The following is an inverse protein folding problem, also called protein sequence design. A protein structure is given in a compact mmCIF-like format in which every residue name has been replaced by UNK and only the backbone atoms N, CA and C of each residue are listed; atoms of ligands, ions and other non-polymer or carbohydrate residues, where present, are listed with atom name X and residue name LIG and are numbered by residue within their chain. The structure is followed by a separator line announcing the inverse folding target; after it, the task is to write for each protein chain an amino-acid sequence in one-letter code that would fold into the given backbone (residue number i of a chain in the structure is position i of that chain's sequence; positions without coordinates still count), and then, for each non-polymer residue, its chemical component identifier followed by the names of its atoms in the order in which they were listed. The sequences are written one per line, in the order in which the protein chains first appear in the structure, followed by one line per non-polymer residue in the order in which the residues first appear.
data_IF_608058788125
#
_entry.id   IF_608058788125
#
_cell.length_a   1.000
_cell.length_b   1.000
_cell.length_c   1.000
_cell.angle_alpha   90.00
_cell.angle_beta   90.00
_cell.angle_gamma   90.00
#
_symmetry.space_group_name_H-M   'P 1'
#
loop_
_entity.id
_entity.type
_entity.pdbx_description
1 polymer ?
#
# COMPACT_ATOMS: atom_id res chain seq x y z
N UNK A 1 -13.51 -12.46 10.55
CA UNK A 1 -15.15 -12.33 10.72
C UNK A 1 -16.02 -12.96 9.54
N UNK A 2 -16.75 -13.64 9.31
CA UNK A 2 -18.09 -13.42 8.13
C UNK A 2 -18.62 -12.07 8.18
N UNK A 3 -18.55 -11.34 7.44
CA UNK A 3 -19.53 -10.12 6.81
C UNK A 3 -20.83 -10.74 7.24
N UNK A 4 -21.49 -10.28 8.14
CA UNK A 4 -22.73 -10.15 7.97
C UNK A 4 -23.81 -9.42 7.20
N UNK A 5 -23.11 -8.38 6.72
CA UNK A 5 -23.35 -7.60 5.64
C UNK A 5 -24.17 -7.87 4.37
N UNK A 6 -24.88 -7.33 3.71
CA UNK A 6 -25.60 -7.90 2.27
C UNK A 6 -24.28 -7.56 1.30
N UNK A 7 -23.49 -7.10 1.64
CA UNK A 7 -22.79 -6.40 0.58
C UNK A 7 -21.19 -5.52 0.79
N UNK A 8 -20.08 -5.83 0.42
CA UNK A 8 -19.05 -5.43 0.84
C UNK A 8 -18.58 -3.62 -0.18
N UNK A 9 -18.55 -2.88 0.56
CA UNK A 9 -18.23 -1.94 -0.62
C UNK A 9 -17.15 -1.10 -0.31
N UNK A 10 -15.66 -1.04 -0.77
CA UNK A 10 -14.25 -0.57 -0.90
C UNK A 10 -13.75 -1.10 -1.89
N UNK A 11 -12.24 -0.95 -1.61
CA UNK A 11 -11.04 -1.15 -1.89
C UNK A 11 -10.99 -2.49 -2.13
N UNK A 12 -10.23 -2.63 -3.44
CA UNK A 12 -9.63 -4.74 -3.56
C UNK A 12 -8.37 -4.22 -3.20
N UNK A 13 -7.74 -4.49 -1.81
CA UNK A 13 -6.35 -4.27 -1.21
C UNK A 13 -5.56 -5.00 -1.95
N UNK A 14 -6.22 -6.84 -2.18
CA UNK A 14 -4.95 -7.39 -2.74
C UNK A 14 -4.66 -6.97 -3.47
N UNK A 15 -5.56 -6.70 -5.11
CA UNK A 15 -5.23 -5.67 -6.35
C UNK A 15 -4.90 -4.93 -6.15
N UNK A 16 -4.85 -3.88 -5.34
CA UNK A 16 -4.22 -2.43 -4.95
C UNK A 16 -2.41 -2.95 -4.80
N UNK A 17 -2.56 -3.90 -4.37
CA UNK A 17 -0.63 -4.48 -3.52
C UNK A 17 -0.07 -5.02 -4.55
N UNK A 18 -1.17 -5.68 -5.25
CA UNK A 18 -0.29 -6.24 -6.50
C UNK A 18 0.06 -4.92 -7.84
N UNK A 19 -0.83 -4.15 -7.61
CA UNK A 19 -0.35 -3.30 -8.47
C UNK A 19 0.71 -2.03 -8.33
N UNK A 20 1.08 -2.08 -6.81
CA UNK A 20 2.34 -1.70 -6.26
C UNK A 20 3.25 -2.55 -6.10
N UNK A 21 3.19 -3.27 -6.17
CA UNK A 21 4.37 -4.73 -6.47
C UNK A 21 4.99 -4.60 -7.81
N UNK A 22 3.96 -4.74 -8.86
CA UNK A 22 4.04 -4.86 -10.01
C UNK A 22 4.91 -3.29 -10.53
N UNK A 23 4.58 -2.30 -10.17
CA UNK A 23 5.45 -0.94 -9.90
C UNK A 23 6.88 -1.04 -9.38
N UNK A 24 7.29 -1.73 -8.46
CA UNK A 24 8.31 -2.22 -7.72
C UNK A 24 8.96 -3.08 -8.48
N UNK A 25 8.22 -3.83 -9.06
CA UNK A 25 9.33 -4.88 -10.09
C UNK A 25 9.83 -3.83 -11.70
N UNK A 26 8.72 -3.14 -12.16
CA UNK A 26 9.58 -2.44 -12.85
C UNK A 26 10.25 -1.39 -12.80
N UNK A 27 10.70 -1.20 -11.43
CA UNK A 27 11.73 0.21 -10.71
C UNK A 27 12.94 -0.71 -10.08
N UNK A 28 13.45 -2.36 -10.20
CA UNK A 28 14.02 -2.46 -9.44
C UNK A 28 14.74 -3.56 -10.21
N UNK A 29 15.94 -4.13 -10.09
CA UNK A 29 16.68 -5.35 -10.95
C UNK A 29 15.90 -6.65 -10.58
N UNK A 30 15.79 -7.55 -11.69
CA UNK A 30 15.46 -9.15 -11.15
C UNK A 30 16.46 -9.80 -10.35
N UNK A 31 15.89 -10.14 -9.02
CA UNK A 31 16.58 -10.58 -7.72
C UNK A 31 16.84 -9.88 -6.56
N UNK A 32 16.38 -7.99 -6.81
CA UNK A 32 16.85 -7.35 -5.63
C UNK A 32 15.86 -7.49 -4.54
N UNK A 33 16.72 -6.87 -3.32
CA UNK A 33 16.30 -7.49 -2.10
C UNK A 33 15.02 -6.94 -1.92
N UNK A 34 13.94 -6.99 -1.24
CA UNK A 34 12.90 -5.82 -0.85
C UNK A 34 12.18 -6.26 0.06
N UNK A 35 11.59 -5.18 1.15
CA UNK A 35 10.77 -5.83 2.26
C UNK A 35 9.55 -5.12 2.22
N UNK A 36 8.68 -5.52 2.91
CA UNK A 36 7.31 -5.38 3.16
C UNK A 36 7.11 -5.47 4.81
N UNK A 37 6.43 -3.69 5.02
CA UNK A 37 5.64 -3.16 6.06
C UNK A 37 4.29 -3.15 6.27
N UNK A 38 4.03 -4.41 7.10
CA UNK A 38 2.31 -4.68 7.77
C UNK A 38 2.00 -3.82 8.12
N UNK A 39 0.35 -3.81 8.30
CA UNK A 39 -0.19 -3.40 8.72
C UNK A 39 -0.56 -4.10 10.36
N UNK A 40 -1.47 -4.13 11.08
CA UNK A 40 -2.12 -5.41 12.03
C UNK A 40 -2.54 -6.49 11.67
N UNK A 41 -1.33 -7.48 12.26
CA UNK A 41 -2.08 -8.64 11.64
C UNK A 41 -3.57 -9.93 11.78
N UNK A 42 -3.87 -8.68 12.75
CA UNK A 42 -5.34 -9.01 13.53
C UNK A 42 -6.29 -8.74 12.36
N UNK A 43 -6.52 -7.72 11.34
CA UNK A 43 -6.93 -7.07 10.74
C UNK A 43 -7.10 -7.72 8.95
N UNK A 44 -8.13 -7.69 8.72
CA UNK A 44 -8.32 -8.40 6.92
C UNK A 44 -7.62 -7.78 6.11
N UNK A 45 -7.92 -6.18 5.98
CA UNK A 45 -6.63 -4.83 5.16
C UNK A 45 -5.14 -5.49 5.01
N UNK A 46 -4.60 -5.85 6.56
CA UNK A 46 -3.06 -5.73 6.41
C UNK A 46 -2.68 -7.47 5.86
N UNK A 47 -3.57 -8.07 6.10
CA UNK A 47 -3.44 -9.69 5.24
C UNK A 47 -3.51 -9.71 3.94
N UNK A 48 -4.51 -8.75 3.37
CA UNK A 48 -4.97 -8.79 2.01
C UNK A 48 -3.84 -7.86 1.40
N UNK A 49 -3.25 -6.73 1.84
CA UNK A 49 -2.46 -6.20 1.58
C UNK A 49 -0.57 -6.67 1.17
N UNK A 50 -0.39 -6.88 2.42
CA UNK A 50 0.49 -8.30 2.69
C UNK A 50 0.21 -9.44 1.19
N UNK A 51 -0.36 -10.18 1.14
CA UNK A 51 -0.43 -11.08 0.56
C UNK A 51 -0.45 -10.80 -1.02
N UNK A 52 -1.15 -9.76 -1.42
CA UNK A 52 -0.91 -9.25 -2.44
C UNK A 52 0.58 -8.87 -2.94
N UNK A 53 1.45 -8.22 -2.12
CA UNK A 53 2.41 -7.55 -2.73
C UNK A 53 3.32 -8.46 -2.45
N UNK A 54 3.14 -10.02 -1.74
CA UNK A 54 3.99 -10.71 -1.93
C UNK A 54 3.79 -11.79 -3.13
N UNK A 55 2.50 -12.06 -3.41
CA UNK A 55 2.16 -12.65 -5.15
C UNK A 55 2.74 -11.87 -6.42
N UNK A 56 2.93 -10.07 -5.89
CA UNK A 56 3.45 -9.77 -7.18
C UNK A 56 4.77 -9.83 -7.29
N UNK A 57 5.66 -9.12 -5.84
CA UNK A 57 6.96 -9.29 -6.05
C UNK A 57 7.47 -10.74 -6.22
N UNK A 58 6.70 -11.69 -5.71
CA UNK A 58 7.61 -13.35 -6.20
C UNK A 58 7.35 -13.21 -7.54
N UNK A 59 6.21 -13.32 -8.46
CA UNK A 59 6.43 -13.42 -9.80
C UNK A 59 7.17 -12.61 -10.20
N UNK A 60 7.48 -11.76 -10.28
CA UNK A 60 8.80 -10.92 -11.14
C UNK A 60 9.91 -11.44 -10.85
N UNK A 61 10.51 -12.28 -9.79
CA UNK A 61 11.51 -12.67 -8.88
C UNK A 61 12.38 -11.69 -8.31
N UNK A 62 11.73 -11.39 -7.73
CA UNK A 62 12.84 -10.07 -6.18
C UNK A 62 12.38 -10.94 -5.08
N UNK A 63 13.20 -10.85 -4.37
CA UNK A 63 13.91 -11.76 -2.90
C UNK A 63 13.13 -10.53 -1.70
N UNK A 64 12.40 -11.74 -1.04
CA UNK A 64 11.36 -10.65 -0.31
C UNK A 64 12.48 -11.22 1.09
N UNK A 65 13.05 -9.85 1.78
CA UNK A 65 14.34 -10.30 2.91
C UNK A 65 13.70 -9.96 4.67
N UNK A 66 12.16 -9.66 4.03
CA UNK A 66 11.33 -8.72 5.44
C UNK A 66 10.37 -8.69 4.65
N UNK A 67 9.14 -9.27 5.76
CA UNK A 67 7.92 -8.98 6.51
C UNK A 67 7.69 -8.66 7.68
N UNK A 68 7.72 -7.60 8.11
CA UNK A 68 7.77 -7.13 9.34
C UNK A 68 6.29 -5.86 9.87
N UNK A 69 5.50 -6.46 11.07
CA UNK A 69 4.46 -5.32 11.16
C UNK A 69 4.56 -4.11 11.97
N UNK A 70 4.50 -3.15 11.20
CA UNK A 70 4.32 -1.93 11.24
C UNK A 70 3.55 -1.06 12.06
N UNK A 71 2.32 -1.58 11.89
CA UNK A 71 1.06 -1.25 12.89
C UNK A 71 -0.05 0.12 12.38
N UNK A 72 0.99 0.24 11.30
CA UNK A 72 -0.19 1.08 10.59
C UNK A 72 0.52 2.86 10.94
N UNK A 73 1.48 2.69 11.78
CA UNK A 73 2.62 3.93 12.25
C UNK A 73 3.89 4.41 12.29
N UNK A 74 3.82 5.33 11.86
CA UNK A 74 5.47 6.08 11.23
C UNK A 74 6.13 6.09 11.92
N UNK A 75 6.25 6.15 13.31
CA UNK A 75 7.28 5.78 14.26
C UNK A 75 7.65 4.63 14.32
N UNK A 76 6.92 3.47 14.23
CA UNK A 76 7.22 2.20 14.55
C UNK A 76 7.90 1.71 13.00
N UNK A 77 7.41 2.44 12.27
CA UNK A 77 7.66 1.96 10.53
C UNK A 77 9.04 2.46 10.57
N UNK A 78 9.37 3.20 10.78
CA UNK A 78 10.78 3.71 11.42
C UNK A 78 11.69 3.16 11.95
N UNK A 79 11.36 2.86 12.78
CA UNK A 79 12.27 1.59 13.78
C UNK A 79 12.29 0.30 13.12
N UNK A 80 11.41 -0.28 12.90
CA UNK A 80 11.17 -1.76 11.98
C UNK A 80 12.28 -1.05 10.77
N UNK A 81 12.15 -0.78 10.25
CA UNK A 81 13.34 -0.02 8.70
C UNK A 81 14.29 -0.02 9.09
N UNK A 82 15.06 0.67 10.18
CA UNK A 82 16.40 0.78 10.63
C UNK A 82 16.77 -0.43 11.25
N UNK A 83 16.18 -1.50 11.54
CA UNK A 83 16.41 -2.94 11.86
C UNK A 83 16.64 -4.00 10.74
N UNK A 84 15.77 -3.61 9.73
CA UNK A 84 15.28 -4.20 8.29
C UNK A 84 16.94 -4.02 7.41
N UNK A 85 17.47 -2.71 8.00
CA UNK A 85 18.54 -1.89 7.05
C UNK A 85 20.13 -3.05 7.34
N UNK A 86 20.11 -3.02 9.09
CA UNK A 86 21.23 -3.03 9.96
C UNK A 86 21.21 -4.88 9.45
N UNK A 87 20.27 -5.76 8.57
CA UNK A 87 20.71 -6.83 8.80
C UNK A 87 20.67 -7.02 7.11
N UNK A 88 19.93 -6.17 6.26
CA UNK A 88 19.98 -5.94 4.66
C UNK A 88 20.34 -4.77 4.15
N UNK A 89 21.88 -4.55 4.11
CA UNK A 89 22.29 -3.08 3.78
C UNK A 89 21.97 -2.95 2.04
N UNK A 90 21.80 -3.95 1.23
CA UNK A 90 21.68 -3.81 -0.07
C UNK A 90 20.18 -3.96 -0.52
N UNK A 91 18.72 -3.56 0.12
CA UNK A 91 17.79 -3.46 0.10
C UNK A 91 17.76 -2.53 -0.95
N UNK A 92 16.84 -2.59 -1.80
CA UNK A 92 16.69 -2.22 -3.46
C UNK A 92 15.20 -1.23 -3.52
N UNK A 93 14.07 -2.37 -2.41
CA UNK A 93 12.40 -1.39 -2.46
C UNK A 93 12.37 -1.86 -1.10
N UNK A 94 11.05 -0.73 -0.55
CA UNK A 94 10.25 -1.41 0.33
C UNK A 94 8.87 -0.94 0.27
N UNK A 95 7.79 -2.04 -0.01
CA UNK A 95 6.28 -1.62 0.54
C UNK A 95 6.13 -1.50 1.64
N UNK A 96 5.56 -0.27 1.89
CA UNK A 96 4.34 0.00 3.29
C UNK A 96 3.17 -0.10 2.96
N UNK A 97 2.33 -1.03 4.19
CA UNK A 97 1.47 -1.25 3.43
C UNK A 97 -0.14 -0.03 3.85
N UNK A 98 0.81 0.92 4.23
CA UNK A 98 0.13 2.04 4.00
C UNK A 98 1.21 3.62 3.80
N UNK A 99 0.82 4.36 3.78
CA UNK A 99 1.49 5.74 3.51
C UNK A 99 1.99 6.18 4.82
N UNK A 100 1.68 5.81 5.53
CA UNK A 100 1.92 6.65 7.27
C UNK A 100 3.28 5.61 7.49
N UNK A 101 3.37 4.34 6.74
CA UNK A 101 4.69 3.32 6.95
C UNK A 101 5.60 3.38 6.12
N UNK A 102 5.03 3.91 5.02
CA UNK A 102 5.89 4.08 3.93
C UNK A 102 6.88 5.53 4.18
N UNK A 103 6.27 6.35 4.98
CA UNK A 103 6.74 8.02 4.88
C UNK A 103 7.71 7.79 6.44
N UNK A 104 7.77 6.64 7.07
CA UNK A 104 8.33 6.04 8.79
C UNK A 104 9.69 5.55 7.49
N UNK A 105 9.26 4.52 6.66
CA UNK A 105 10.72 4.08 6.28
C UNK A 105 11.31 5.01 5.39
N UNK A 106 11.02 5.75 5.06
CA UNK A 106 11.84 6.85 4.21
C UNK A 106 12.38 7.75 4.85
N UNK A 107 12.27 7.91 6.05
CA UNK A 107 12.96 8.54 7.34
C UNK A 107 14.33 7.97 7.26
N UNK A 108 13.66 6.36 7.83
CA UNK A 108 14.86 5.74 7.81
C UNK A 108 15.90 5.44 7.18
N UNK A 109 15.84 5.93 5.77
CA UNK A 109 16.54 5.47 5.03
C UNK A 109 17.31 6.59 4.77
N UNK A 110 16.76 8.36 4.67
CA UNK A 110 17.57 9.17 4.46
C UNK A 110 18.31 9.12 5.73
N UNK A 111 17.95 8.65 7.09
CA UNK A 111 18.96 8.59 7.99
C UNK A 111 20.04 8.06 8.12
N UNK A 112 20.24 6.89 6.97
CA UNK A 112 21.20 5.91 6.67
C UNK A 112 21.56 5.96 5.25
N UNK A 113 21.53 6.98 4.93
CA UNK A 113 21.60 7.74 3.40
C UNK A 113 21.64 7.04 2.56
N UNK A 114 20.28 6.21 1.87
CA UNK A 114 20.32 5.50 0.94
C UNK A 114 19.17 6.14 0.38
N UNK A 115 19.18 6.89 -0.64
CA UNK A 115 18.19 7.82 -1.13
C UNK A 115 17.81 6.99 -2.80
N UNK A 116 18.57 5.85 -3.14
CA UNK A 116 18.57 5.30 -4.21
C UNK A 116 16.78 4.20 -3.96
N UNK A 117 16.61 3.77 -2.51
CA UNK A 117 15.53 2.49 -2.37
C UNK A 117 14.06 3.30 -3.03
N UNK A 118 13.95 2.57 -3.82
CA UNK A 118 12.36 2.61 -4.04
C UNK A 118 11.74 2.09 -3.10
N UNK A 119 10.47 3.10 -2.77
CA UNK A 119 9.77 2.81 -1.67
C UNK A 119 8.15 3.59 -2.24
N UNK A 120 7.15 2.50 -1.94
CA UNK A 120 5.85 2.50 -2.23
C UNK A 120 4.81 2.13 -1.37
N UNK A 121 3.56 3.50 -1.23
CA UNK A 121 2.82 3.57 -0.18
C UNK A 121 1.34 2.94 -0.30
N UNK A 122 0.64 3.50 0.78
CA UNK A 122 -0.54 2.82 0.00
C UNK A 122 -1.79 3.91 0.57
N UNK A 123 -2.63 4.38 0.16
CA UNK A 123 -4.07 5.43 0.39
C UNK A 123 -4.00 6.59 -0.44
N UNK A 124 -2.42 6.83 -1.05
CA UNK A 124 -2.54 8.38 -1.71
C UNK A 124 -2.67 9.88 -0.50
N UNK A 125 -2.63 9.62 0.79
CA UNK A 125 -2.47 11.04 1.37
C UNK A 125 -1.82 12.11 1.12
N UNK A 126 -2.30 13.12 1.34
CA UNK A 126 -1.64 14.25 0.53
C UNK A 126 0.12 14.33 1.55
N UNK A 127 0.00 13.88 2.63
CA UNK A 127 1.69 13.97 2.88
C UNK A 127 2.25 12.84 1.66
N UNK A 128 1.87 11.77 1.29
CA UNK A 128 2.38 10.94 0.45
C UNK A 128 2.32 11.71 -0.68
N UNK A 129 1.33 12.70 -1.02
CA UNK A 129 1.79 12.96 -2.62
C UNK A 129 2.80 13.93 -2.54
N UNK A 130 2.68 14.76 -1.60
CA UNK A 130 3.59 15.88 -0.82
C UNK A 130 4.86 15.18 -1.69
N UNK A 131 5.35 14.25 -0.61
CA UNK A 131 6.44 13.38 -0.48
C UNK A 131 7.21 12.99 -1.95
N UNK A 132 6.22 12.19 -2.66
CA UNK A 132 6.11 12.05 -4.22
C UNK A 132 7.08 13.54 -5.01
N UNK A 133 5.99 14.19 -4.81
CA UNK A 133 6.76 15.49 -5.73
C UNK A 133 7.85 16.02 -5.25
N UNK A 134 8.27 15.91 -3.95
CA UNK A 134 9.53 16.11 -3.21
C UNK A 134 10.55 14.79 -3.52
N UNK A 135 10.28 13.67 -4.37
CA UNK A 135 11.27 12.81 -5.14
C UNK A 135 11.58 11.93 -4.37
N UNK A 136 10.83 11.88 -2.90
CA UNK A 136 10.75 11.09 -1.96
C UNK A 136 10.29 9.75 -1.68
N UNK A 137 9.31 9.82 -1.57
CA UNK A 137 8.15 8.52 -1.46
C UNK A 137 8.00 8.51 -3.56
N UNK A 138 8.78 7.04 -4.11
CA UNK A 138 8.29 6.58 -5.33
C UNK A 138 7.00 6.61 -5.74
N UNK A 139 6.01 6.22 -5.16
CA UNK A 139 4.97 6.22 -5.61
C UNK A 139 3.69 5.64 -4.63
N UNK A 140 2.52 5.67 -4.64
CA UNK A 140 1.31 5.15 -3.36
C UNK A 140 0.54 4.68 -4.47
N UNK A 141 -0.56 4.04 -3.73
CA UNK A 141 -2.01 3.28 -4.83
C UNK A 141 -3.08 3.73 -3.80
N UNK A 142 -3.47 4.77 -4.56
CA UNK A 142 -4.60 5.26 -3.99
C UNK A 142 -6.01 4.54 -3.55
N UNK A 143 -6.61 4.69 -2.75
CA UNK A 143 -8.22 4.50 -2.57
C UNK A 143 -9.31 5.38 -2.63
N UNK A 144 -9.99 4.97 -3.47
CA UNK A 144 -11.31 6.47 -3.26
C UNK A 144 -12.51 6.30 -2.40
N UNK A 145 -11.90 7.02 -1.33
CA UNK A 145 -13.02 6.91 -0.12
C UNK A 145 -14.21 7.38 -0.47
N UNK A 146 -14.28 8.39 -1.16
CA UNK A 146 -15.39 8.98 -1.25
C UNK A 146 -16.36 8.29 -2.18
N UNK A 147 -15.89 7.53 -2.84
CA UNK A 147 -16.50 5.97 -3.99
C UNK A 147 -17.50 5.41 -2.90
N UNK A 148 -16.51 4.88 -1.49
CA UNK A 148 -16.70 4.08 -0.67
C UNK A 148 -18.25 4.64 0.09
N UNK A 149 -18.57 6.64 0.27
CA UNK A 149 -19.33 6.91 0.88
C UNK A 149 -20.47 7.02 -0.11
N UNK A 150 -20.31 7.40 -1.18
CA UNK A 150 -21.41 7.32 -2.52
C UNK A 150 -22.07 6.21 -2.67
N UNK A 151 -21.26 5.12 -3.00
CA UNK A 151 -21.77 3.83 -3.20
C UNK A 151 -22.53 3.17 -1.86
N UNK A 152 -22.26 3.62 -0.38
CA UNK A 152 -22.75 3.16 0.67
C UNK A 152 -24.02 3.46 0.24
N UNK A 153 -24.46 4.93 0.12
CA UNK A 153 -25.41 5.08 0.13
C UNK A 153 -26.41 5.06 -1.19
N UNK A 154 -25.91 4.99 -1.98
CA UNK A 154 -26.55 4.74 -3.61
C UNK A 154 -27.29 3.29 -2.93
N UNK A 155 -26.17 2.19 -2.95
CA UNK A 155 -26.70 0.84 -2.56
C UNK A 155 -27.60 0.67 -1.43
N UNK A 156 -28.01 1.21 -0.27
CA UNK A 156 -28.74 1.23 0.62
C UNK A 156 -29.84 2.24 -0.06
N UNK A 157 -30.25 2.59 -0.56
CA UNK A 157 -31.31 3.34 -1.35
C UNK A 157 -31.90 1.72 -2.29
N UNK A 158 -30.93 1.74 -2.90
CA UNK A 158 -31.55 0.15 -3.80
C UNK A 158 -31.82 -0.89 -3.32
N UNK A 159 -31.41 -1.30 -2.29
CA UNK A 159 -31.77 -2.77 -1.04
C UNK A 159 -33.58 -1.80 -1.20
N UNK A 160 -33.58 -0.58 -0.42
CA UNK A 160 -34.70 -0.22 0.21
C UNK A 160 -35.65 -0.22 -0.53
N UNK A 161 -35.22 -0.45 -2.09
CA UNK A 161 -36.33 -0.22 -3.37
C UNK A 161 -37.04 -1.72 -3.45
N UNK A 162 -35.69 -2.93 -2.77
CA UNK A 162 -35.78 -4.32 -3.76
C UNK A 162 -35.27 -4.59 -4.25
N UNK A 163 -34.29 -3.68 -4.74
CA UNK A 163 -33.04 -4.17 -6.02
C UNK A 163 -32.14 -5.17 -5.42
N UNK A 164 -31.46 -6.51 -6.04
CA UNK A 164 -30.77 -7.06 -6.09
C UNK A 164 -28.95 -6.59 -6.25
N UNK A 165 -28.29 -6.61 -5.33
CA UNK A 165 -26.72 -5.83 -5.32
C UNK A 165 -25.82 -7.03 -5.60
N UNK A 166 -24.77 -6.49 -5.94
CA UNK A 166 -23.58 -7.02 -5.89
C UNK A 166 -23.06 -7.66 -4.29
N UNK A 167 -22.48 -8.82 -4.43
CA UNK A 167 -22.05 -9.14 -2.38
C UNK A 167 -20.51 -8.59 -2.64
N UNK A 168 -19.76 -7.86 -3.42
CA UNK A 168 -18.99 -7.04 -3.37
C UNK A 168 -18.52 -6.10 -4.22
N UNK A 169 -18.39 -4.54 -4.03
CA UNK A 169 -18.62 -3.84 -4.87
C UNK A 169 -17.34 -3.28 -4.73
N UNK A 170 -16.33 -3.30 -5.98
CA UNK A 170 -14.81 -2.30 -5.94
C UNK A 170 -14.86 -1.11 -5.82
N UNK A 171 -14.30 -0.05 -4.98
CA UNK A 171 -14.25 1.47 -5.34
C UNK A 171 -13.22 1.96 -6.44
N UNK A 172 -12.40 0.96 -6.67
CA UNK A 172 -11.34 0.85 -7.14
C UNK A 172 -10.02 1.12 -6.69
N UNK A 173 -8.46 1.10 -7.42
CA UNK A 173 -7.12 1.75 -6.90
C UNK A 173 -6.32 2.82 -8.15
N UNK A 174 -5.54 3.01 -7.62
CA UNK A 174 -5.12 4.10 -9.07
C UNK A 174 -3.21 3.96 -8.55
N UNK A 175 -2.57 3.42 -9.41
CA UNK A 175 -1.43 4.00 -9.01
C UNK A 175 -0.92 5.77 -9.04
N UNK A 176 -0.05 6.45 -7.72
CA UNK A 176 -0.15 7.52 -7.86
C UNK A 176 1.47 7.90 -8.09
N UNK A 177 2.04 8.37 -8.86
CA UNK A 177 3.18 8.92 -8.56
C UNK A 177 3.82 10.43 -9.08
N UNK A 178 4.27 11.04 -9.90
CA UNK A 178 4.72 12.69 -10.04
C UNK A 178 4.09 12.91 -10.92
N UNK A 179 3.44 11.76 -12.21
CA UNK A 179 2.69 12.65 -13.33
C UNK A 179 1.01 12.43 -12.78
N UNK A 180 0.71 12.40 -11.09
CA UNK A 180 -0.70 12.87 -10.98
C UNK A 180 -0.72 12.75 -9.65
N UNK A 181 0.17 13.09 -8.70
CA UNK A 181 0.17 13.40 -7.01
C UNK A 181 -0.06 14.67 -7.10
N UNK A 182 -0.20 15.39 -8.06
CA UNK A 182 -0.90 16.68 -7.60
C UNK A 182 -2.47 16.74 -7.24
N UNK A 183 -2.91 16.00 -8.17
CA UNK A 183 -4.78 15.41 -7.91
C UNK A 183 -5.00 14.83 -6.56
N UNK A 184 -4.10 14.34 -5.37
CA UNK A 184 -4.08 13.81 -4.12
C UNK A 184 -3.45 14.86 -2.94
N UNK A 185 -3.08 16.10 -3.20
CA UNK A 185 -3.00 17.35 -2.36
C UNK A 185 -4.07 17.74 -1.40
#
# INVERSE_FOLDING_TARGET
GKNEGVTFIGTNNKNGAELAANFICDKTPKGADVAILTGMESQSTALLRRDGAIKGLKACGLNIVATQTAEWDTAKARSVTESILVKNPNIKAIFGSNDNMALGAIQALEDAGMNDVVVVGFDATPDAATSILAGKLTATIAQFSYNMGAYGVKYALALANGEKIDANIDTGTQLVTTKNANDFK
#
